data_IF_492198263248
#
_entry.id   IF_492198263248
#
_cell.length_a   1.000
_cell.length_b   1.000
_cell.length_c   1.000
_cell.angle_alpha   90.00
_cell.angle_beta   90.00
_cell.angle_gamma   90.00
#
_symmetry.space_group_name_H-M   'P 1'
#
loop_
_entity.id
_entity.type
_entity.pdbx_description
1 polymer ?
#
# COMPACT_ATOMS: atom_id res chain seq x y z
N UNK A 1 -5.11 -10.53 -8.46
CA UNK A 1 -4.42 -10.00 -9.91
C UNK A 1 -3.10 -8.27 -9.58
N UNK A 2 -1.86 -8.62 -10.14
CA UNK A 2 -1.23 -7.65 -9.63
C UNK A 2 -1.02 -6.63 -10.81
N UNK A 3 -1.55 -6.04 -11.70
CA UNK A 3 -1.75 -5.17 -12.55
C UNK A 3 -0.05 -4.66 -12.87
N UNK A 4 0.24 -5.06 -13.75
CA UNK A 4 1.78 -4.96 -14.02
C UNK A 4 1.04 -3.71 -15.80
N UNK A 5 1.18 -2.44 -15.65
CA UNK A 5 1.46 -1.92 -16.87
C UNK A 5 2.55 -0.96 -16.85
N UNK A 6 2.88 -1.00 -18.60
CA UNK A 6 3.95 -0.69 -18.95
C UNK A 6 3.77 0.17 -19.88
N UNK A 7 3.98 1.06 -20.17
CA UNK A 7 3.60 2.32 -21.33
C UNK A 7 5.21 2.56 -22.13
N UNK A 8 5.26 2.64 -23.52
CA UNK A 8 6.74 2.57 -24.05
C UNK A 8 6.48 3.33 -25.30
N UNK A 9 7.19 4.61 -25.32
CA UNK A 9 7.23 5.46 -26.16
C UNK A 9 8.11 5.66 -27.10
N UNK A 10 8.19 5.50 -28.38
CA UNK A 10 9.09 5.82 -29.11
C UNK A 10 9.18 6.81 -30.33
N UNK A 11 9.99 7.62 -29.96
CA UNK A 11 10.08 8.63 -31.25
C UNK A 11 11.57 8.98 -32.06
N UNK A 12 11.17 9.72 -32.95
CA UNK A 12 12.49 10.02 -33.91
C UNK A 12 11.93 11.60 -34.08
N UNK A 13 13.04 12.25 -33.31
CA UNK A 13 13.28 13.80 -33.84
C UNK A 13 14.23 13.50 -34.60
N UNK A 14 14.50 14.31 -36.20
CA UNK A 14 15.19 14.05 -37.08
C UNK A 14 16.32 13.77 -37.06
N UNK A 15 17.37 13.36 -36.13
CA UNK A 15 18.50 12.03 -35.85
C UNK A 15 18.64 11.76 -34.49
N UNK A 16 17.69 12.26 -33.74
CA UNK A 16 17.64 11.97 -32.11
C UNK A 16 16.92 10.49 -32.08
N UNK A 17 16.85 10.07 -31.20
CA UNK A 17 15.83 8.62 -31.34
C UNK A 17 16.07 8.72 -30.10
N UNK A 18 14.56 8.94 -29.59
CA UNK A 18 13.81 8.74 -27.84
C UNK A 18 13.11 7.85 -27.71
N UNK A 19 13.78 7.03 -26.56
CA UNK A 19 12.77 6.06 -25.49
C UNK A 19 12.69 6.51 -24.64
N UNK A 20 10.89 6.33 -24.14
CA UNK A 20 10.56 6.75 -23.19
C UNK A 20 9.66 5.59 -22.16
N UNK A 21 9.60 5.32 -21.13
CA UNK A 21 9.39 4.31 -20.66
C UNK A 21 8.85 4.81 -19.23
N UNK A 22 7.39 4.38 -19.05
CA UNK A 22 6.73 4.64 -17.80
C UNK A 22 6.19 2.86 -17.28
N UNK A 23 6.51 2.45 -16.50
CA UNK A 23 6.14 1.48 -15.49
C UNK A 23 5.53 1.38 -14.06
N UNK A 24 4.13 1.01 -13.90
CA UNK A 24 3.37 1.05 -13.09
C UNK A 24 2.93 -0.46 -12.75
N UNK A 25 3.37 -0.88 -11.49
CA UNK A 25 3.49 -2.20 -11.08
C UNK A 25 3.23 -1.70 -9.32
N UNK A 26 2.46 -2.50 -8.77
CA UNK A 26 2.24 -2.57 -7.05
C UNK A 26 2.85 -1.47 -6.43
N UNK A 27 1.77 0.08 -6.69
CA UNK A 27 2.49 1.11 -6.05
C UNK A 27 4.05 1.60 -6.20
N UNK A 28 4.43 0.77 -7.14
CA UNK A 28 5.96 1.60 -7.68
C UNK A 28 5.25 2.20 -9.13
N UNK A 29 5.40 3.61 -9.56
CA UNK A 29 5.88 4.78 -10.70
C UNK A 29 7.03 4.74 -10.80
N UNK A 30 7.40 4.19 -12.06
CA UNK A 30 9.05 4.62 -12.73
C UNK A 30 8.61 4.67 -13.60
N UNK A 31 9.50 6.35 -14.28
CA UNK A 31 9.49 6.53 -15.32
C UNK A 31 11.15 6.59 -15.73
N UNK A 32 11.50 6.47 -17.21
CA UNK A 32 12.80 6.43 -17.51
C UNK A 32 12.73 7.40 -19.39
N UNK A 33 13.30 8.23 -19.63
CA UNK A 33 13.67 8.52 -20.89
C UNK A 33 15.08 8.28 -21.15
N UNK A 34 15.11 8.45 -22.43
CA UNK A 34 16.68 8.51 -23.43
C UNK A 34 16.67 8.88 -24.81
N UNK A 35 17.80 9.42 -25.46
CA UNK A 35 18.22 9.98 -26.17
C UNK A 35 19.32 9.82 -27.03
N UNK A 36 19.32 8.80 -28.15
CA UNK A 36 20.80 8.86 -29.04
C UNK A 36 20.68 8.84 -30.08
N UNK A 37 21.86 8.54 -30.99
CA UNK A 37 21.68 8.71 -32.75
C UNK A 37 21.09 7.12 -33.01
N UNK A 38 20.78 6.24 -31.92
CA UNK A 38 20.35 4.71 -32.80
C UNK A 38 19.74 4.50 -31.37
N UNK A 39 17.70 4.22 -32.50
CA UNK A 39 16.72 3.55 -31.49
C UNK A 39 17.09 2.52 -30.18
N UNK A 40 17.71 1.44 -30.70
CA UNK A 40 17.99 0.47 -29.84
C UNK A 40 19.07 1.07 -28.51
N UNK A 41 19.81 1.91 -28.95
CA UNK A 41 20.91 2.33 -27.91
C UNK A 41 19.95 3.82 -27.07
N UNK A 42 19.20 4.40 -27.58
CA UNK A 42 18.30 5.20 -26.70
C UNK A 42 17.49 4.21 -25.46
N UNK A 43 17.03 2.73 -25.90
CA UNK A 43 16.05 1.92 -25.41
C UNK A 43 16.78 1.23 -24.25
N UNK A 44 18.26 0.79 -24.81
CA UNK A 44 18.98 0.15 -24.35
C UNK A 44 19.35 0.62 -22.25
N UNK A 45 19.21 1.94 -22.60
CA UNK A 45 19.86 3.01 -21.81
C UNK A 45 18.55 3.77 -21.16
N UNK A 46 17.41 3.79 -21.64
CA UNK A 46 16.78 3.83 -21.03
C UNK A 46 15.71 2.68 -19.73
N UNK A 47 16.16 1.57 -20.50
CA UNK A 47 15.48 -0.12 -19.45
C UNK A 47 17.12 0.08 -18.38
N UNK A 48 17.83 0.31 -19.20
CA UNK A 48 19.53 0.64 -17.81
C UNK A 48 18.57 1.34 -16.85
N UNK A 49 18.18 2.36 -17.19
CA UNK A 49 17.76 3.87 -15.81
C UNK A 49 15.96 3.31 -15.45
N UNK A 50 15.93 1.96 -15.53
CA UNK A 50 14.18 1.35 -15.02
C UNK A 50 14.93 0.63 -13.88
N UNK A 51 15.87 -0.25 -14.51
CA UNK A 51 16.61 -1.74 -13.84
C UNK A 51 17.40 -0.63 -12.43
N UNK A 52 18.04 0.62 -13.08
CA UNK A 52 18.63 1.06 -11.54
C UNK A 52 17.79 1.54 -10.08
N UNK A 53 16.70 1.93 -10.63
CA UNK A 53 15.57 2.52 -9.78
C UNK A 53 14.57 1.50 -9.38
N UNK A 54 14.40 0.52 -9.93
CA UNK A 54 13.92 -0.87 -9.27
C UNK A 54 14.33 -1.19 -8.63
N UNK A 55 16.16 -1.81 -8.53
CA UNK A 55 17.19 -2.20 -8.09
C UNK A 55 17.26 -1.31 -6.43
N UNK A 56 17.26 -0.29 -6.74
CA UNK A 56 17.10 0.95 -5.51
C UNK A 56 15.63 0.96 -4.68
N UNK A 57 14.54 0.96 -5.46
CA UNK A 57 13.54 0.17 -4.64
C UNK A 57 13.42 -0.63 -4.10
N UNK A 58 13.76 -1.90 -4.75
CA UNK A 58 13.89 -3.12 -4.22
C UNK A 58 14.82 -3.06 -2.44
N UNK A 59 15.79 -2.69 -2.62
CA UNK A 59 16.93 -2.10 -2.03
C UNK A 59 16.34 -1.79 -0.67
N UNK A 60 15.57 -0.28 -1.10
CA UNK A 60 14.92 0.18 0.10
C UNK A 60 13.89 -0.78 0.80
N UNK A 61 12.90 -1.29 0.44
CA UNK A 61 11.86 -1.93 0.86
C UNK A 61 12.56 -3.07 2.01
N UNK A 62 14.02 -3.94 1.33
CA UNK A 62 14.73 -4.57 1.89
C UNK A 62 15.56 -3.88 3.11
N UNK A 63 15.56 -3.20 3.39
CA UNK A 63 16.15 -2.27 4.50
C UNK A 63 15.35 -1.87 5.42
N UNK A 64 14.37 -2.19 4.66
CA UNK A 64 13.21 -1.46 6.29
C UNK A 64 12.57 -2.73 6.68
N UNK A 65 13.14 -3.97 6.07
CA UNK A 65 12.50 -5.33 6.61
C UNK A 65 13.37 -5.31 7.70
N UNK A 66 12.90 -5.63 8.83
CA UNK A 66 13.67 -5.65 10.06
C UNK A 66 14.46 -7.24 10.04
N UNK A 67 15.82 -7.33 10.39
CA UNK A 67 16.73 -8.31 10.18
C UNK A 67 16.22 -9.47 11.53
N UNK A 68 15.04 -9.17 11.91
CA UNK A 68 15.04 -10.34 12.94
C UNK A 68 13.29 -10.60 12.48
N UNK A 69 13.57 -11.94 12.14
CA UNK A 69 12.43 -12.88 12.31
C UNK A 69 12.26 -13.36 13.69
N UNK A 70 11.42 -12.76 14.33
CA UNK A 70 10.80 -12.89 15.73
C UNK A 70 9.44 -13.62 15.66
N UNK A 71 9.11 -15.00 15.14
CA UNK A 71 8.00 -15.76 15.23
C UNK A 71 6.74 -15.00 15.09
N UNK A 72 5.86 -14.77 14.41
CA UNK A 72 4.60 -14.59 14.00
C UNK A 72 3.63 -15.30 15.02
N UNK A 73 3.38 -14.76 16.69
CA UNK A 73 2.75 -15.07 17.27
C UNK A 73 1.47 -15.40 16.93
N UNK A 74 0.86 -16.26 16.34
CA UNK A 74 -0.97 -16.47 16.34
C UNK A 74 -1.47 -15.82 17.37
N UNK A 75 -2.06 -14.20 17.40
CA UNK A 75 -2.43 -14.07 18.58
C UNK A 75 -4.21 -14.41 17.82
N UNK A 76 -5.32 -15.29 18.44
CA UNK A 76 -6.34 -15.34 18.43
C UNK A 76 -7.11 -14.11 18.55
N UNK A 77 -7.59 -13.21 18.23
CA UNK A 77 -8.58 -12.21 18.49
C UNK A 77 -10.24 -12.84 18.63
N UNK A 78 -10.97 -12.97 19.85
CA UNK A 78 -12.17 -13.10 20.20
C UNK A 78 -12.44 -12.05 20.08
N UNK A 79 -13.60 -11.32 19.29
CA UNK A 79 -14.61 -10.65 18.82
C UNK A 79 -15.70 -10.52 20.20
N UNK A 80 -15.83 -9.62 20.93
CA UNK A 80 -16.68 -9.24 21.81
C UNK A 80 -18.30 -9.37 21.26
N UNK A 81 -19.09 -10.00 21.22
CA UNK A 81 -20.81 -9.46 20.54
C UNK A 81 -20.64 -8.66 21.57
N UNK A 82 -21.41 -7.40 20.92
CA UNK A 82 -21.89 -6.59 21.34
C UNK A 82 -23.85 -6.70 21.74
N UNK A 83 -24.18 -6.69 22.92
CA UNK A 83 -25.65 -7.32 22.93
C UNK A 83 -26.71 -6.24 22.69
N UNK A 84 -27.42 -6.69 21.67
CA UNK A 84 -28.25 -5.73 21.27
C UNK A 84 -29.23 -5.64 22.51
N UNK A 85 -29.55 -3.80 21.75
CA UNK A 85 -30.38 -2.77 22.75
C UNK A 85 -31.49 -2.81 22.21
N UNK A 86 -32.72 -3.56 22.84
CA UNK A 86 -34.24 -3.16 22.61
C UNK A 86 -34.66 -2.15 22.91
N UNK A 87 -34.79 -0.80 22.88
CA UNK A 87 -35.91 -0.15 23.02
C UNK A 87 -36.87 0.16 22.00
N UNK A 88 -37.81 -0.66 21.80
CA UNK A 88 -39.26 -0.17 21.13
C UNK A 88 -39.63 1.25 21.68
N UNK A 89 -39.61 2.43 20.53
CA UNK A 89 -40.85 3.23 20.71
C UNK A 89 -40.84 3.60 19.67
N UNK A 90 -41.68 3.40 18.47
CA UNK A 90 -42.42 4.99 17.71
C UNK A 90 -41.82 5.89 16.69
N UNK A 91 -41.75 5.85 15.63
CA UNK A 91 -41.68 6.68 14.72
C UNK A 91 -41.05 6.09 13.09
N UNK A 92 -42.29 6.67 12.08
CA UNK A 92 -42.29 5.88 10.93
C UNK A 92 -41.13 6.73 10.00
N UNK A 93 -40.11 6.27 9.97
CA UNK A 93 -39.08 6.52 8.84
C UNK A 93 -38.56 5.08 8.07
N UNK A 94 -38.82 4.79 6.81
CA UNK A 94 -38.26 3.96 5.88
C UNK A 94 -36.98 4.19 5.71
N UNK A 95 -35.81 4.06 6.20
CA UNK A 95 -34.39 3.71 6.16
C UNK A 95 -33.86 2.48 6.52
N UNK A 96 -34.12 1.41 5.21
CA UNK A 96 -33.45 0.82 5.15
C UNK A 96 -32.00 0.27 5.72
N UNK A 97 -31.77 0.30 7.14
CA UNK A 97 -30.35 -0.07 7.60
C UNK A 97 -30.43 -1.35 7.35
N UNK A 98 -29.82 -1.73 6.32
CA UNK A 98 -29.16 -3.12 5.83
C UNK A 98 -27.78 -3.05 6.56
N UNK A 99 -27.83 -3.84 7.57
CA UNK A 99 -26.78 -3.87 8.40
C UNK A 99 -25.71 -4.89 7.66
N UNK A 100 -24.68 -3.67 6.88
CA UNK A 100 -24.23 -4.58 6.42
C UNK A 100 -23.06 -5.63 7.04
N UNK A 101 -23.43 -6.77 6.76
CA UNK A 101 -22.87 -8.21 7.55
C UNK A 101 -21.19 -8.49 6.69
N UNK A 102 -19.77 -8.59 7.91
CA UNK A 102 -18.65 -8.11 7.15
C UNK A 102 -18.73 -9.33 6.24
N UNK A 103 -18.56 -8.77 5.23
CA UNK A 103 -18.82 -9.84 4.04
C UNK A 103 -17.38 -10.99 3.22
N UNK A 104 -15.63 -9.62 3.91
CA UNK A 104 -14.97 -10.81 3.76
C UNK A 104 -14.48 -11.01 4.89
N UNK A 105 -13.49 -11.93 5.37
CA UNK A 105 -12.58 -12.27 7.07
C UNK A 105 -11.04 -12.31 5.77
N UNK A 106 -10.68 -11.36 6.08
CA UNK A 106 -8.91 -12.05 5.87
C UNK A 106 -8.12 -11.84 7.13
N UNK A 107 -7.37 -12.98 7.15
CA UNK A 107 -6.24 -12.91 8.53
C UNK A 107 -4.72 -12.39 8.36
N UNK A 108 -4.07 -11.12 8.12
CA UNK A 108 -2.91 -10.76 7.77
C UNK A 108 -2.22 -10.71 9.00
N UNK A 109 -0.57 -11.46 8.47
CA UNK A 109 0.58 -11.56 9.25
C UNK A 109 0.54 -9.98 9.88
N UNK A 110 0.40 -10.26 11.36
CA UNK A 110 0.92 -8.45 12.12
C UNK A 110 2.23 -8.55 11.97
N UNK A 111 2.66 -7.47 11.07
CA UNK A 111 3.88 -6.80 10.95
C UNK A 111 4.47 -5.96 11.77
N UNK A 112 5.81 -6.05 12.90
CA UNK A 112 5.71 -4.81 13.90
C UNK A 112 6.45 -3.99 12.45
N UNK A 113 5.74 -2.75 12.64
CA UNK A 113 6.21 -1.16 12.18
C UNK A 113 6.28 -0.36 13.25
N UNK A 114 7.59 0.79 13.05
CA UNK A 114 6.68 1.91 13.80
C UNK A 114 5.59 2.72 13.47
N UNK A 115 5.07 3.57 14.02
CA UNK A 115 3.61 4.36 13.22
C UNK A 115 4.21 5.27 11.81
N UNK A 116 5.38 5.61 11.70
CA UNK A 116 6.29 6.53 10.78
C UNK A 116 6.01 4.68 9.48
N UNK A 117 6.64 3.93 9.81
CA UNK A 117 6.95 2.75 8.93
C UNK A 117 5.50 3.17 8.07
N UNK A 118 4.38 2.36 9.06
CA UNK A 118 3.17 2.27 8.80
C UNK A 118 2.36 3.03 8.00
N UNK A 119 2.44 4.39 7.98
CA UNK A 119 2.00 5.87 7.32
C UNK A 119 2.64 5.46 6.14
N UNK A 120 3.76 5.41 6.01
CA UNK A 120 4.83 5.45 4.51
C UNK A 120 4.22 3.77 3.71
N UNK A 121 3.74 2.99 4.64
CA UNK A 121 2.92 1.91 3.92
C UNK A 121 1.67 1.76 3.49
N UNK A 122 0.95 2.99 4.27
CA UNK A 122 -0.02 3.32 3.54
C UNK A 122 -0.38 3.86 2.78
N UNK A 123 0.54 5.04 2.25
CA UNK A 123 0.68 5.89 1.14
C UNK A 123 0.93 4.82 -0.26
N UNK A 124 1.86 3.99 -0.10
CA UNK A 124 2.49 3.29 -0.91
C UNK A 124 1.74 2.12 -1.25
N UNK A 125 0.70 1.67 -0.21
CA UNK A 125 0.08 0.37 -1.01
C UNK A 125 -1.89 1.05 -1.19
N UNK A 126 -1.46 2.27 -1.26
CA UNK A 126 -2.54 3.11 -1.27
C UNK A 126 -4.64 2.75 -0.89
N UNK A 127 -4.32 1.97 0.08
CA UNK A 127 -4.67 1.06 1.19
C UNK A 127 -5.93 2.16 1.98
N UNK A 128 -6.90 2.18 2.74
CA UNK A 128 -7.52 2.75 3.52
C UNK A 128 -7.07 2.81 4.72
N UNK A 129 -6.70 2.08 5.44
CA UNK A 129 -6.39 1.42 6.59
C UNK A 129 -5.33 0.72 6.41
N UNK A 130 -4.26 0.50 7.63
CA UNK A 130 -3.22 -0.44 7.93
C UNK A 130 -3.03 -0.83 9.51
N UNK A 131 -3.42 -2.19 9.49
CA UNK A 131 -3.13 -2.81 10.60
C UNK A 131 -1.75 -3.62 11.03
N UNK A 132 -1.26 -3.07 12.03
CA UNK A 132 0.08 -2.94 12.30
C UNK A 132 0.24 -3.18 13.67
N UNK A 133 1.89 -4.75 14.39
CA UNK A 133 2.11 -4.45 15.49
C UNK A 133 2.91 -3.18 15.55
N UNK A 134 2.99 -1.83 16.69
CA UNK A 134 3.50 -1.01 16.72
C UNK A 134 4.68 -1.87 17.82
N UNK A 135 5.69 -1.34 17.07
CA UNK A 135 7.31 -1.77 17.16
C UNK A 135 7.95 -1.70 18.52
N UNK A 136 7.25 -0.26 19.14
CA UNK A 136 7.98 0.63 20.61
C UNK A 136 7.03 -0.09 21.68
N UNK A 137 5.65 -0.53 21.65
CA UNK A 137 4.78 -1.40 22.51
C UNK A 137 4.43 -2.01 22.58
N UNK A 138 4.48 -3.12 21.31
CA UNK A 138 4.17 -4.46 20.80
C UNK A 138 2.61 -4.65 21.13
N UNK A 139 1.87 -3.73 21.06
CA UNK A 139 0.39 -2.87 20.66
C UNK A 139 0.28 -3.30 19.71
N UNK A 140 -1.13 -3.72 19.28
CA UNK A 140 -2.21 -3.50 17.69
C UNK A 140 -2.44 -2.26 17.67
N UNK A 141 -1.83 -1.76 16.62
CA UNK A 141 -2.45 -0.29 16.07
C UNK A 141 -3.06 -0.36 14.69
N UNK A 142 -3.58 0.90 14.56
CA UNK A 142 -4.39 0.44 13.01
C UNK A 142 -3.96 2.06 13.11
N UNK A 143 -3.42 2.64 11.80
CA UNK A 143 -3.27 3.56 10.79
C UNK A 143 -4.45 3.92 9.66
N UNK A 144 -5.03 5.23 9.29
CA UNK A 144 -6.00 5.79 8.41
C UNK A 144 -5.84 7.02 7.90
N UNK A 145 -6.35 7.08 6.28
CA UNK A 145 -6.16 7.75 5.74
C UNK A 145 -7.68 8.73 6.07
N UNK A 146 -7.52 9.83 6.59
CA UNK A 146 -8.88 10.85 6.05
C UNK A 146 -8.97 11.44 4.90
N UNK A 147 -10.00 11.85 4.66
CA UNK A 147 -10.71 12.43 2.77
C UNK A 147 -9.65 13.87 2.85
N UNK A 148 -9.44 14.19 4.12
CA UNK A 148 -8.56 15.30 4.32
C UNK A 148 -7.13 16.22 3.98
N UNK A 149 -6.46 14.18 3.65
CA UNK A 149 -5.36 14.24 3.38
C UNK A 149 -4.23 14.06 4.90
N UNK A 150 -4.94 13.86 5.89
CA UNK A 150 -4.15 13.64 7.34
C UNK A 150 -4.71 12.31 7.70
N UNK A 151 -3.77 11.55 8.60
CA UNK A 151 -3.63 10.31 8.72
C UNK A 151 -4.19 10.07 10.17
N UNK A 152 -4.90 9.58 10.92
CA UNK A 152 -5.37 8.68 12.18
C UNK A 152 -4.49 7.86 12.70
N UNK A 153 -4.73 7.74 13.99
CA UNK A 153 -3.65 6.60 14.61
C UNK A 153 -4.86 6.28 15.76
N UNK A 154 -5.31 4.91 15.55
CA UNK A 154 -6.04 4.30 16.78
C UNK A 154 -5.08 3.28 17.73
N UNK A 155 -4.97 3.69 18.39
CA UNK A 155 -4.44 2.97 19.54
C UNK A 155 -5.53 2.19 20.65
N UNK A 156 -5.42 0.78 20.39
CA UNK A 156 -6.38 0.04 21.48
C UNK A 156 -6.12 0.16 23.28
N UNK A 157 -6.43 1.19 24.47
CA UNK A 157 -6.35 0.84 25.70
C UNK A 157 -7.20 -0.33 26.41
N UNK A 158 -6.76 -0.96 26.91
CA UNK A 158 -7.64 -2.69 27.56
C UNK A 158 -8.30 -1.47 28.95
#
# INVERSE_FOLDING_TARGET
DKVIDVNIILDVERRRHIAEINLHANGLHINAKDSTDDMYASFDSALNKIDKQVLKHKARINRHQPRTMREARKIQHKVIEVPAFNDDQNGSVDTEFTHKVITHRERVPLKPLTVAEAVMQLDLINEPFLVFSNADTDQVNVVHTHSDGTYGLIEPQL
#
